data_IF_531605438863
#
_entry.id   IF_531605438863
#
_cell.length_a   1.000
_cell.length_b   1.000
_cell.length_c   1.000
_cell.angle_alpha   90.00
_cell.angle_beta   90.00
_cell.angle_gamma   90.00
#
_symmetry.space_group_name_H-M   'P 1'
#
loop_
_entity.id
_entity.type
_entity.pdbx_description
1 polymer ?
#
# COMPACT_ATOMS: atom_id res chain seq x y z
N UNK A 1 5.35 3.79 17.46
CA UNK A 1 5.78 4.77 16.66
C UNK A 1 5.02 6.33 16.83
N UNK A 2 5.66 7.35 17.19
CA UNK A 2 4.80 8.29 16.77
C UNK A 2 4.33 8.80 15.69
N UNK A 3 3.44 9.26 14.62
CA UNK A 3 3.24 9.27 13.28
C UNK A 3 3.66 10.90 13.86
N UNK A 4 4.53 11.45 12.82
CA UNK A 4 4.78 12.99 12.42
C UNK A 4 3.80 13.00 10.70
N UNK A 5 3.40 14.30 11.46
CA UNK A 5 2.56 15.48 10.58
C UNK A 5 2.89 16.39 10.05
N UNK A 6 3.51 16.48 8.60
CA UNK A 6 4.42 17.72 7.85
C UNK A 6 2.97 18.71 7.21
N UNK A 7 3.38 19.65 7.62
CA UNK A 7 2.09 20.41 6.82
C UNK A 7 2.15 20.65 5.13
N UNK A 8 3.40 19.83 4.17
CA UNK A 8 3.83 20.11 3.05
C UNK A 8 3.77 18.94 2.82
N UNK A 9 3.02 18.66 1.83
CA UNK A 9 3.83 16.88 0.98
C UNK A 9 4.84 17.19 0.28
N UNK A 10 6.00 16.39 0.67
CA UNK A 10 7.01 16.20 0.26
C UNK A 10 6.64 15.57 -0.95
N UNK A 11 7.93 16.13 -1.84
CA UNK A 11 7.80 15.62 -3.67
C UNK A 11 7.78 13.96 -3.54
N UNK A 12 8.76 13.58 -2.50
CA UNK A 12 8.96 12.03 -2.45
C UNK A 12 8.17 11.27 -1.68
N UNK A 13 6.76 11.42 -1.38
CA UNK A 13 5.94 10.98 -0.96
C UNK A 13 5.28 9.91 -1.47
N UNK A 14 5.45 8.46 -0.95
CA UNK A 14 4.65 7.48 -1.64
C UNK A 14 3.26 7.55 -1.08
N UNK A 15 2.32 6.81 -1.99
CA UNK A 15 1.22 7.00 -1.72
C UNK A 15 0.93 5.34 -0.10
N UNK A 16 0.09 5.63 0.47
CA UNK A 16 -0.64 4.62 1.28
C UNK A 16 -1.85 4.63 0.80
N UNK A 17 -2.45 3.16 0.22
CA UNK A 17 -3.85 2.65 0.40
C UNK A 17 -4.63 1.87 1.43
N UNK A 18 -5.51 2.72 2.11
CA UNK A 18 -6.06 2.09 3.02
C UNK A 18 -7.01 0.59 2.16
N UNK A 19 -7.11 -0.80 2.47
CA UNK A 19 -7.67 -1.60 2.59
C UNK A 19 -8.25 -2.52 3.12
N UNK A 20 -10.09 -2.47 3.40
CA UNK A 20 -10.58 -3.33 4.02
C UNK A 20 -10.48 -4.79 3.75
N UNK A 21 -10.50 -5.46 5.37
CA UNK A 21 -10.29 -6.63 5.24
C UNK A 21 -11.51 -7.67 4.01
N UNK A 22 -10.35 -8.25 3.22
CA UNK A 22 -11.63 -9.16 2.37
C UNK A 22 -11.61 -8.27 0.83
N UNK A 23 -11.54 -7.13 0.79
CA UNK A 23 -11.72 -5.93 0.17
C UNK A 23 -10.92 -5.56 -0.84
N UNK A 24 -10.19 -6.34 -0.86
CA UNK A 24 -8.87 -6.20 -1.98
C UNK A 24 -9.05 -5.76 -3.29
N UNK A 25 -9.98 -6.85 -3.74
CA UNK A 25 -10.73 -6.21 -5.64
C UNK A 25 -11.35 -5.48 -5.91
N UNK A 26 -11.74 -5.07 -4.36
CA UNK A 26 -12.69 -4.08 -4.70
C UNK A 26 -11.44 -2.28 -4.10
N UNK A 27 -10.78 -2.67 -4.29
CA UNK A 27 -9.81 -1.29 -3.80
C UNK A 27 -9.38 -1.13 -5.48
N UNK A 28 -9.34 0.56 -5.45
CA UNK A 28 -8.98 0.35 -6.73
C UNK A 28 -7.67 1.07 -7.02
N UNK A 29 -6.99 -0.56 -7.32
CA UNK A 29 -5.53 -0.60 -7.23
C UNK A 29 -5.39 -0.84 -8.53
N UNK A 30 -3.98 -0.57 -9.54
CA UNK A 30 -3.40 -0.86 -10.51
C UNK A 30 -3.29 -3.11 -10.84
N UNK A 31 -3.72 -3.74 -11.56
CA UNK A 31 -3.35 -5.05 -11.86
C UNK A 31 -2.34 -5.91 -11.47
N UNK A 32 -1.17 -5.03 -11.49
CA UNK A 32 0.24 -5.63 -11.16
C UNK A 32 -0.15 -5.60 -9.26
N UNK A 33 -0.28 -4.27 -8.63
CA UNK A 33 -0.79 -4.26 -7.30
C UNK A 33 -1.37 -5.22 -6.85
N UNK A 34 -2.31 -5.64 -7.57
CA UNK A 34 -3.83 -6.84 -6.92
C UNK A 34 -3.16 -8.09 -7.13
N UNK A 35 -2.11 -8.30 -7.82
CA UNK A 35 -1.26 -9.36 -8.18
C UNK A 35 -0.34 -9.33 -7.14
N UNK A 36 0.75 -8.72 -7.03
CA UNK A 36 1.67 -8.57 -5.95
C UNK A 36 1.25 -8.86 -4.51
N UNK A 37 0.20 -8.24 -4.22
CA UNK A 37 -1.19 -8.43 -2.64
C UNK A 37 -1.44 -9.84 -2.83
N UNK A 38 -1.95 -10.76 -3.84
CA UNK A 38 -2.38 -11.85 -3.70
C UNK A 38 -0.79 -12.83 -3.30
N UNK A 39 -0.01 -12.83 -4.13
CA UNK A 39 1.09 -13.20 -4.02
C UNK A 39 1.98 -13.65 -3.17
N UNK A 40 1.60 -12.29 -1.96
CA UNK A 40 2.24 -11.96 -0.41
C UNK A 40 0.72 -11.98 0.79
N UNK A 41 -0.16 -12.77 0.24
CA UNK A 41 -1.10 -13.15 0.86
C UNK A 41 -1.66 -12.36 1.42
N UNK A 42 -1.90 -10.81 0.76
CA UNK A 42 -2.37 -9.92 1.82
C UNK A 42 -3.80 -9.77 1.54
N UNK A 43 -4.47 -9.31 2.16
CA UNK A 43 -5.73 -9.46 2.46
C UNK A 43 -6.84 -8.19 2.86
N UNK A 44 -5.71 -7.30 3.38
CA UNK A 44 -6.56 -5.73 4.21
C UNK A 44 -6.55 -6.36 5.44
N UNK A 45 -6.10 -7.47 6.64
CA UNK A 45 -6.43 -7.76 7.85
C UNK A 45 -5.62 -6.24 8.41
N UNK A 46 -6.22 -6.04 9.33
CA UNK A 46 -5.61 -4.57 10.15
C UNK A 46 -4.52 -5.00 11.15
N UNK A 47 -3.97 -3.44 10.30
CA UNK A 47 -2.82 -3.54 10.75
C UNK A 47 -1.63 -4.11 10.40
N UNK A 48 -1.69 -4.96 9.08
CA UNK A 48 -0.91 -5.47 8.26
C UNK A 48 -0.61 -4.60 7.07
N UNK A 49 0.95 -4.40 6.53
CA UNK A 49 1.32 -3.30 5.77
C UNK A 49 2.10 -4.38 4.99
N UNK A 50 1.49 -3.84 3.76
CA UNK A 50 2.29 -4.54 2.45
C UNK A 50 3.07 -3.60 1.50
N UNK A 51 4.53 -3.70 1.31
CA UNK A 51 5.21 -2.38 0.16
C UNK A 51 4.23 -3.01 -1.04
N UNK A 52 4.50 -1.65 -1.87
CA UNK A 52 4.44 -2.10 -3.55
C UNK A 52 5.66 -1.61 -3.89
N UNK A 53 6.09 -2.99 -4.76
CA UNK A 53 7.55 -3.16 -5.65
C UNK A 53 7.29 -1.31 -6.49
N UNK A 54 8.10 -1.11 -7.02
CA UNK A 54 8.67 0.04 -8.17
C UNK A 54 9.62 -0.31 -8.48
N UNK A 55 9.51 1.12 -10.06
CA UNK A 55 10.65 0.69 -11.39
C UNK A 55 12.11 0.30 -10.64
N UNK A 56 12.76 -0.15 -11.21
CA UNK A 56 14.38 -0.59 -10.96
C UNK A 56 14.26 -0.90 -8.93
N UNK A 57 13.28 -1.40 -8.64
CA UNK A 57 13.87 -2.18 -7.56
C UNK A 57 13.05 -1.13 -6.04
N UNK A 58 12.71 -0.09 -6.70
CA UNK A 58 12.68 0.99 -5.75
C UNK A 58 11.08 0.80 -5.03
N UNK A 59 10.73 1.97 -4.37
CA UNK A 59 8.72 1.59 -3.51
C UNK A 59 8.22 2.38 -4.49
N UNK A 60 7.04 2.21 -4.62
CA UNK A 60 5.77 2.59 -5.71
C UNK A 60 4.60 3.12 -4.18
N UNK A 61 4.90 2.79 -3.26
CA UNK A 61 4.00 2.83 -2.04
C UNK A 61 3.56 1.38 -1.19
N UNK A 62 2.25 1.31 -0.38
CA UNK A 62 2.14 0.69 0.26
C UNK A 62 0.87 0.26 0.36
N UNK A 63 0.09 -0.85 0.76
CA UNK A 63 -0.75 -1.12 0.95
C UNK A 63 -1.04 -1.21 2.96
N UNK A 64 -2.67 -0.91 3.40
CA UNK A 64 -2.62 -0.92 4.92
C UNK A 64 -3.79 -1.22 4.99
N UNK A 65 -3.96 -2.58 6.21
CA UNK A 65 -5.49 -2.87 6.03
C UNK A 65 -6.13 -2.29 7.61
#
# INVERSE_FOLDING_TARGET
MPVELVEQKPQAALPVYLVAKDALEAAALPPPAIAWARANGFSGEAGRTLVLPGEGGGLAGALFG
#
